data_IF_900591175443
#
_entry.id   IF_900591175443
#
_cell.length_a   1.000
_cell.length_b   1.000
_cell.length_c   1.000
_cell.angle_alpha   90.00
_cell.angle_beta   90.00
_cell.angle_gamma   90.00
#
_symmetry.space_group_name_H-M   'P 1'
#
loop_
_entity.id
_entity.type
_entity.pdbx_description
1 polymer ?
#
# COMPACT_ATOMS: atom_id res chain seq x y z
N UNK A 1 58.33 -48.83 2.46
CA UNK A 1 58.55 -48.99 3.62
C UNK A 1 56.60 -48.57 3.83
N UNK A 2 55.66 -49.32 3.77
CA UNK A 2 55.78 -50.55 3.65
C UNK A 2 53.94 -50.93 2.91
N UNK A 3 53.67 -52.02 2.28
CA UNK A 3 52.73 -52.35 2.39
C UNK A 3 50.99 -52.12 2.29
N UNK A 4 50.21 -51.98 1.44
CA UNK A 4 50.24 -52.98 -0.04
C UNK A 4 49.96 -54.28 0.09
N UNK A 5 48.63 -54.60 0.93
CA UNK A 5 47.86 -56.62 0.76
C UNK A 5 46.65 -56.32 0.33
N UNK A 6 46.34 -56.84 -0.68
CA UNK A 6 45.42 -57.45 -1.39
C UNK A 6 44.91 -58.92 -0.96
N UNK A 7 43.68 -58.86 -0.75
CA UNK A 7 42.89 -60.07 -0.58
C UNK A 7 41.28 -60.40 -1.54
N UNK A 8 41.50 -61.10 -2.16
CA UNK A 8 40.32 -61.78 -2.97
C UNK A 8 39.96 -62.27 -2.28
N UNK A 9 38.48 -62.17 -2.24
CA UNK A 9 37.55 -63.46 -2.50
C UNK A 9 36.47 -63.72 -3.15
N UNK A 10 36.17 -64.97 -3.53
CA UNK A 10 35.20 -65.53 -4.70
C UNK A 10 34.12 -66.34 -4.16
N UNK A 11 32.86 -65.64 -4.40
CA UNK A 11 32.14 -66.89 -5.27
C UNK A 11 30.48 -67.13 -3.75
N UNK A 12 29.72 -67.21 -4.53
CA UNK A 12 28.45 -67.75 -4.35
C UNK A 12 27.59 -66.59 -3.85
N UNK A 13 26.12 -67.00 -4.46
CA UNK A 13 25.50 -67.71 -5.25
C UNK A 13 24.10 -68.39 -4.59
N UNK A 14 23.13 -67.31 -4.77
CA UNK A 14 21.58 -67.28 -4.65
C UNK A 14 21.14 -67.72 -3.22
N UNK A 15 19.85 -67.43 -3.21
CA UNK A 15 18.34 -67.02 -3.99
C UNK A 15 17.94 -65.98 -3.39
N UNK A 16 17.09 -65.11 -4.39
CA UNK A 16 16.22 -64.05 -3.97
C UNK A 16 15.15 -64.18 -3.73
N UNK A 17 14.51 -64.24 -2.11
CA UNK A 17 13.22 -64.58 -1.85
C UNK A 17 12.25 -63.85 -2.21
N UNK A 18 10.90 -64.25 -2.53
CA UNK A 18 9.71 -63.18 -3.39
C UNK A 18 9.23 -62.56 -2.45
N UNK A 19 9.24 -60.80 -2.96
CA UNK A 19 8.65 -59.59 -1.98
C UNK A 19 7.18 -60.43 -1.71
N UNK A 20 6.85 -60.64 -0.11
CA UNK A 20 5.69 -60.39 0.23
C UNK A 20 4.17 -59.30 -0.03
N UNK A 21 3.15 -59.65 -1.65
CA UNK A 21 2.36 -58.94 -1.63
C UNK A 21 2.33 -58.15 -0.30
N UNK A 22 1.75 -57.36 0.59
CA UNK A 22 1.32 -56.43 1.31
C UNK A 22 -0.12 -55.82 0.59
N UNK A 23 -1.14 -56.28 1.13
CA UNK A 23 -2.36 -56.24 1.13
C UNK A 23 -2.74 -54.86 1.63
N UNK A 24 -2.39 -53.52 1.41
CA UNK A 24 -3.11 -52.41 2.69
C UNK A 24 -4.56 -52.14 2.04
N UNK A 25 -5.37 -53.02 3.21
CA UNK A 25 -6.75 -52.66 3.33
C UNK A 25 -7.58 -50.80 3.41
N UNK A 26 -8.22 -50.45 2.48
CA UNK A 26 -8.70 -49.14 1.98
C UNK A 26 -9.96 -49.55 3.61
N UNK A 27 -9.20 -48.47 4.52
CA UNK A 27 -10.01 -48.51 5.48
C UNK A 27 -9.84 -47.65 6.74
N UNK A 28 -9.51 -45.84 6.26
CA UNK A 28 -9.03 -45.26 7.36
C UNK A 28 -8.88 -44.01 6.80
N UNK A 29 -9.62 -43.33 6.13
CA UNK A 29 -9.99 -41.91 5.46
C UNK A 29 -11.43 -41.47 5.66
N UNK A 30 -12.10 -41.26 6.64
CA UNK A 30 -12.92 -40.36 6.80
C UNK A 30 -13.26 -40.56 8.45
N UNK A 31 -13.04 -39.79 9.54
CA UNK A 31 -14.02 -38.92 9.25
C UNK A 31 -13.09 -37.59 9.88
N UNK A 32 -12.80 -36.55 8.86
CA UNK A 32 -12.31 -35.03 9.00
C UNK A 32 -13.58 -34.28 8.54
N UNK A 33 -14.09 -35.16 7.41
CA UNK A 33 -15.03 -34.66 6.30
C UNK A 33 -16.60 -33.67 7.44
N UNK A 34 -16.84 -34.31 8.67
CA UNK A 34 -18.19 -34.30 9.82
C UNK A 34 -18.05 -32.93 10.27
N UNK A 35 -17.00 -32.27 10.38
CA UNK A 35 -17.10 -30.83 11.14
C UNK A 35 -17.38 -29.39 10.68
N UNK A 36 -17.06 -29.67 9.35
CA UNK A 36 -17.49 -29.02 8.57
C UNK A 36 -19.31 -28.06 7.86
N UNK A 37 -19.81 -28.93 8.38
CA UNK A 37 -21.58 -29.15 8.00
C UNK A 37 -22.33 -28.94 9.72
N UNK A 38 -21.96 -29.20 10.76
CA UNK A 38 -22.62 -28.73 11.84
C UNK A 38 -23.51 -27.39 11.55
N UNK A 39 -25.27 -27.41 11.66
CA UNK A 39 -25.74 -26.26 11.99
C UNK A 39 -25.33 -25.83 12.94
N UNK A 40 -24.67 -24.86 13.40
CA UNK A 40 -24.77 -24.07 14.93
C UNK A 40 -26.18 -24.16 15.41
N UNK A 41 -26.43 -24.39 16.11
CA UNK A 41 -28.00 -24.69 17.37
C UNK A 41 -27.80 -23.51 17.39
N UNK A 42 -28.01 -22.24 17.07
CA UNK A 42 -28.01 -20.72 17.53
C UNK A 42 -29.40 -20.60 18.61
N UNK A 43 -28.95 -20.64 19.85
CA UNK A 43 -29.76 -20.25 20.90
C UNK A 43 -30.83 -18.91 20.45
N UNK A 44 -31.77 -18.88 20.65
CA UNK A 44 -33.16 -17.67 20.01
C UNK A 44 -32.61 -16.44 20.69
N UNK A 45 -31.81 -15.28 19.95
CA UNK A 45 -31.46 -14.20 20.48
C UNK A 45 -32.88 -13.55 19.99
N UNK A 46 -33.51 -12.76 21.23
CA UNK A 46 -34.79 -12.03 21.12
C UNK A 46 -34.43 -10.88 19.97
N UNK A 47 -35.42 -10.72 19.07
CA UNK A 47 -35.31 -9.69 17.96
C UNK A 47 -36.00 -9.02 18.81
N UNK A 48 -35.13 -7.38 18.99
CA UNK A 48 -35.92 -5.95 18.55
C UNK A 48 -35.85 -5.68 17.35
N UNK A 49 -37.33 -5.23 17.28
CA UNK A 49 -37.79 -4.42 16.20
C UNK A 49 -37.18 -3.65 15.51
N UNK A 50 -36.94 -3.48 14.34
CA UNK A 50 -36.44 -2.28 13.65
C UNK A 50 -36.19 -2.23 12.31
N UNK A 51 -37.29 -2.16 11.19
CA UNK A 51 -36.76 -2.78 9.80
C UNK A 51 -36.21 -1.81 9.35
N UNK A 52 -35.36 -1.71 8.09
CA UNK A 52 -35.36 -1.21 6.89
C UNK A 52 -34.47 -2.05 5.79
N UNK A 53 -34.99 -1.85 4.66
CA UNK A 53 -34.73 -2.38 3.11
C UNK A 53 -33.11 -2.50 3.03
N UNK A 54 -32.69 -3.90 3.15
CA UNK A 54 -30.81 -4.29 2.39
C UNK A 54 -31.12 -3.95 1.05
N UNK A 55 -30.63 -3.26 0.49
CA UNK A 55 -29.97 -3.25 -0.76
C UNK A 55 -29.35 -1.59 -1.26
N UNK A 56 -28.42 -1.43 -0.57
CA UNK A 56 -27.08 -0.48 -1.23
C UNK A 56 -25.93 -1.05 -0.26
N UNK A 57 -24.72 -1.12 -1.17
CA UNK A 57 -23.28 -0.64 -0.67
C UNK A 57 -23.28 0.05 0.12
N UNK A 58 -22.42 0.34 1.74
CA UNK A 58 -22.24 0.90 1.97
C UNK A 58 -21.65 2.49 1.79
N UNK A 59 -22.06 3.10 1.04
CA UNK A 59 -21.47 4.88 1.08
C UNK A 59 -21.40 5.58 2.45
N UNK A 60 -20.40 5.98 2.81
CA UNK A 60 -20.15 7.10 3.60
C UNK A 60 -19.18 6.20 5.10
N UNK A 61 -17.85 6.18 5.06
CA UNK A 61 -17.05 6.49 6.19
C UNK A 61 -17.64 7.86 6.95
N UNK A 62 -18.27 8.39 6.44
CA UNK A 62 -18.54 10.13 6.82
C UNK A 62 -19.27 10.46 8.12
N UNK A 63 -20.37 9.24 7.90
CA UNK A 63 -21.79 9.56 9.28
C UNK A 63 -21.25 9.81 10.16
N UNK A 64 -20.24 9.58 11.09
CA UNK A 64 -20.15 9.59 12.30
C UNK A 64 -18.58 10.31 12.95
N UNK A 65 -18.19 11.13 11.83
CA UNK A 65 -17.31 12.24 12.36
C UNK A 65 -17.68 13.37 13.32
N UNK A 66 -17.01 13.07 14.07
CA UNK A 66 -17.38 14.87 14.62
C UNK A 66 -17.50 15.79 13.84
N UNK A 67 -18.23 16.87 14.19
CA UNK A 67 -19.01 17.78 13.45
C UNK A 67 -17.47 18.74 12.85
N UNK A 68 -16.42 18.87 13.56
CA UNK A 68 -15.19 19.09 13.74
C UNK A 68 -14.31 18.78 12.78
N UNK A 69 -14.50 17.53 12.45
CA UNK A 69 -14.27 16.75 11.20
C UNK A 69 -14.44 16.52 9.53
N UNK A 70 -15.33 17.37 9.94
CA UNK A 70 -16.21 17.25 8.40
C UNK A 70 -15.77 18.22 7.68
N UNK A 71 -15.80 17.24 6.44
CA UNK A 71 -14.86 18.01 5.06
C UNK A 71 -13.26 17.79 5.48
N UNK A 72 -12.44 17.51 6.37
CA UNK A 72 -11.07 17.32 6.82
C UNK A 72 -10.75 16.11 6.29
N UNK A 73 -10.63 15.75 4.82
CA UNK A 73 -9.86 14.78 4.19
C UNK A 73 -9.15 15.43 3.39
N UNK A 74 -8.69 14.04 2.52
CA UNK A 74 -7.41 14.47 1.15
C UNK A 74 -8.59 13.56 0.19
N UNK A 75 -8.70 14.58 -0.92
CA UNK A 75 -9.45 14.48 -2.29
C UNK A 75 -8.22 14.17 -3.08
N UNK A 76 -7.82 12.75 -3.84
CA UNK A 76 -6.78 12.90 -4.76
C UNK A 76 -7.12 13.22 -5.87
N UNK A 77 -6.42 14.89 -6.47
CA UNK A 77 -6.75 14.98 -7.95
C UNK A 77 -5.31 14.79 -8.58
N UNK A 78 -4.83 13.65 -8.72
CA UNK A 78 -3.64 12.57 -9.12
C UNK A 78 -4.01 13.21 -10.52
N UNK A 79 -2.74 13.61 -11.26
CA UNK A 79 -2.32 13.94 -13.06
C UNK A 79 -3.01 15.49 -12.80
N UNK A 80 -3.59 16.43 -11.86
CA UNK A 80 -4.55 17.12 -12.38
C UNK A 80 -3.90 18.28 -12.44
N UNK A 81 -3.54 19.33 -13.12
CA UNK A 81 -2.61 20.78 -13.23
C UNK A 81 -3.06 21.51 -12.00
N UNK A 82 -2.00 21.68 -11.46
CA UNK A 82 -2.25 23.29 -10.23
C UNK A 82 -2.31 24.54 -10.42
N UNK A 83 -3.48 25.54 -10.15
CA UNK A 83 -3.36 26.67 -10.97
C UNK A 83 -2.56 27.97 -10.41
N UNK A 84 -1.35 27.64 -11.91
CA UNK A 84 -0.23 28.41 -11.54
C UNK A 84 -0.19 29.82 -11.38
N UNK A 85 -0.96 30.28 -11.86
CA UNK A 85 -1.45 31.75 -11.85
C UNK A 85 -1.55 32.83 -10.68
N UNK A 86 -2.46 31.71 -9.29
CA UNK A 86 -2.54 31.93 -8.06
C UNK A 86 -1.02 33.10 -7.12
N UNK A 87 -1.08 34.13 -6.72
CA UNK A 87 -0.40 35.10 -6.12
C UNK A 87 -0.29 34.99 -4.84
N UNK A 88 1.13 34.55 -4.53
CA UNK A 88 1.40 34.86 -2.75
C UNK A 88 2.08 35.96 -2.58
N UNK A 89 2.65 35.99 -1.29
CA UNK A 89 4.15 36.90 -0.75
C UNK A 89 4.61 35.30 -0.58
N UNK A 90 5.77 35.82 -0.11
CA UNK A 90 7.10 34.56 -0.13
C UNK A 90 7.72 35.40 0.67
N UNK A 91 8.34 34.65 1.42
CA UNK A 91 9.56 34.75 2.53
C UNK A 91 10.23 35.94 2.67
N UNK A 92 10.77 37.04 1.90
CA UNK A 92 11.26 38.14 1.09
C UNK A 92 10.19 39.29 1.32
N UNK A 93 8.59 38.89 1.08
CA UNK A 93 7.86 40.02 1.21
C UNK A 93 7.66 40.11 -0.12
N UNK A 94 8.22 39.65 -1.25
CA UNK A 94 7.85 40.05 -2.91
C UNK A 94 6.52 38.95 -3.13
N UNK A 95 6.21 39.77 -4.44
CA UNK A 95 4.42 39.17 -4.56
C UNK A 95 5.20 38.30 -5.76
N UNK A 96 5.05 36.90 -5.47
CA UNK A 96 4.99 35.47 -6.55
C UNK A 96 4.08 34.98 -7.28
N UNK A 97 4.04 34.68 -8.12
CA UNK A 97 2.72 33.73 -8.97
C UNK A 97 3.55 31.55 -8.62
N UNK A 98 2.51 31.41 -8.33
CA UNK A 98 2.91 29.58 -8.27
C UNK A 98 3.83 29.30 -9.20
N UNK A 99 3.50 29.69 -10.23
CA UNK A 99 4.09 29.33 -11.87
C UNK A 99 5.80 29.49 -11.98
N UNK A 100 6.10 31.03 -11.20
CA UNK A 100 7.35 31.68 -11.28
C UNK A 100 8.18 30.54 -10.02
N UNK A 101 7.67 30.08 -9.09
CA UNK A 101 8.79 28.91 -8.46
C UNK A 101 8.25 27.09 -9.15
N UNK A 102 6.98 26.77 -9.50
CA UNK A 102 7.07 25.67 -10.89
C UNK A 102 7.17 26.12 -11.34
N UNK A 103 8.52 26.31 -12.27
CA UNK A 103 9.41 27.03 -13.62
C UNK A 103 9.26 26.25 -14.59
N UNK A 104 8.76 24.69 -14.62
CA UNK A 104 9.30 23.73 -15.10
C UNK A 104 10.74 23.33 -15.17
N UNK A 105 11.43 23.26 -14.37
CA UNK A 105 12.76 22.60 -14.52
C UNK A 105 13.03 21.79 -13.59
N UNK A 106 12.39 21.81 -12.41
CA UNK A 106 12.41 20.52 -11.15
C UNK A 106 11.01 20.24 -10.14
N UNK A 107 10.76 19.77 -9.79
CA UNK A 107 9.51 18.42 -9.23
C UNK A 107 9.88 19.65 -7.71
N UNK A 108 8.35 20.15 -7.13
CA UNK A 108 8.08 20.37 -6.33
C UNK A 108 7.35 19.74 -5.21
N UNK A 109 7.86 19.80 -3.83
CA UNK A 109 7.01 19.10 -2.50
C UNK A 109 6.50 20.02 -2.39
N UNK A 110 4.62 20.40 -2.30
CA UNK A 110 4.09 21.05 -1.54
C UNK A 110 3.73 20.50 -0.50
N UNK A 111 3.47 21.36 0.56
CA UNK A 111 2.94 21.03 2.09
C UNK A 111 2.16 22.52 2.38
N UNK A 112 1.01 22.11 2.48
CA UNK A 112 -0.10 22.92 2.96
C UNK A 112 -0.63 22.74 4.33
N UNK A 113 0.02 24.13 4.97
CA UNK A 113 -0.46 24.13 6.81
C UNK A 113 -0.37 25.82 7.08
N UNK A 114 -0.25 26.19 7.79
CA UNK A 114 -0.11 27.55 8.47
C UNK A 114 1.16 27.62 9.41
N UNK A 115 1.92 28.13 9.76
CA UNK A 115 3.41 28.90 10.81
C UNK A 115 3.41 28.93 11.71
N UNK A 116 1.95 29.57 12.36
CA UNK A 116 1.58 29.78 13.52
C UNK A 116 1.31 28.36 14.28
N UNK A 117 0.76 27.34 14.00
CA UNK A 117 0.22 26.33 14.38
C UNK A 117 1.12 25.40 15.40
N UNK A 118 0.58 25.33 16.36
CA UNK A 118 1.65 24.90 17.95
C UNK A 118 1.83 23.31 17.48
N UNK A 119 0.70 22.64 16.68
CA UNK A 119 0.69 21.23 16.67
C UNK A 119 1.09 20.43 15.42
N UNK A 120 0.18 20.25 14.43
CA UNK A 120 0.24 19.69 13.00
C UNK A 120 0.90 19.92 11.97
N UNK A 121 0.94 21.13 11.88
CA UNK A 121 1.59 22.24 10.47
C UNK A 121 3.22 21.95 10.80
N UNK A 122 3.39 21.98 12.23
CA UNK A 122 5.59 22.09 12.48
C UNK A 122 5.62 20.57 12.34
N UNK A 123 4.57 19.20 13.06
CA UNK A 123 5.44 18.41 12.87
C UNK A 123 5.29 17.94 11.46
N UNK A 124 4.69 18.17 10.30
CA UNK A 124 4.58 17.68 9.11
C UNK A 124 5.63 18.28 8.50
N UNK A 125 6.10 19.44 8.56
CA UNK A 125 7.29 19.81 8.43
C UNK A 125 8.21 19.65 8.44
N UNK A 126 8.56 19.32 9.95
CA UNK A 126 9.85 18.94 10.81
C UNK A 126 10.18 17.15 10.23
N UNK A 127 9.10 16.46 10.14
CA UNK A 127 9.31 14.74 9.79
C UNK A 127 9.68 15.04 8.08
N UNK A 128 9.01 15.64 7.05
CA UNK A 128 9.43 16.29 6.18
C UNK A 128 11.05 16.45 5.81
N UNK A 129 11.44 17.29 6.79
CA UNK A 129 12.95 17.77 7.05
C UNK A 129 13.88 16.67 7.47
N UNK A 130 12.95 15.87 8.42
CA UNK A 130 13.99 14.66 8.55
C UNK A 130 14.21 13.88 7.69
N UNK A 131 13.02 13.41 7.04
CA UNK A 131 13.29 12.59 5.60
C UNK A 131 14.62 13.37 4.61
N UNK A 132 14.20 14.38 4.46
CA UNK A 132 15.14 15.34 3.39
C UNK A 132 16.63 15.12 3.76
N UNK A 133 17.23 15.07 5.25
CA UNK A 133 18.14 15.06 5.34
C UNK A 133 18.33 13.67 5.21
N UNK A 134 18.12 12.19 5.15
CA UNK A 134 17.86 11.33 5.28
C UNK A 134 18.13 11.34 3.83
N UNK A 135 18.24 11.94 2.51
CA UNK A 135 18.31 12.13 1.34
C UNK A 135 19.39 12.47 1.11
N UNK A 136 20.66 11.79 0.69
CA UNK A 136 21.96 12.60 0.77
C UNK A 136 22.56 12.93 -1.43
N UNK A 137 21.78 12.50 -1.86
CA UNK A 137 21.95 12.54 -3.28
C UNK A 137 21.40 13.41 -3.96
N UNK A 138 19.99 14.01 -3.69
CA UNK A 138 19.58 15.09 -3.69
C UNK A 138 19.09 16.18 -3.01
N UNK A 139 19.67 17.67 -3.93
CA UNK A 139 19.57 18.74 -2.80
C UNK A 139 18.88 19.90 -3.71
N UNK A 140 17.95 20.68 -2.28
CA UNK A 140 16.87 21.70 -2.71
C UNK A 140 17.36 22.79 -3.57
N UNK A 141 16.61 23.35 -4.43
CA UNK A 141 17.32 24.21 -5.50
C UNK A 141 18.27 24.00 -6.39
N UNK A 142 18.70 22.77 -6.15
CA UNK A 142 18.86 21.74 -7.42
C UNK A 142 18.03 20.82 -8.07
N UNK A 143 17.58 19.72 -7.30
CA UNK A 143 17.03 18.45 -7.90
C UNK A 143 15.37 18.83 -7.61
N UNK A 144 15.08 19.63 -6.44
CA UNK A 144 13.51 19.32 -6.29
C UNK A 144 13.58 21.14 -5.47
N UNK A 145 12.05 21.42 -5.04
CA UNK A 145 12.37 22.26 -4.78
C UNK A 145 10.87 22.34 -3.59
N UNK A 146 11.03 22.54 -2.11
CA UNK A 146 10.23 22.51 -0.76
C UNK A 146 9.27 23.88 -1.26
N UNK A 147 8.20 23.65 -0.99
CA UNK A 147 7.11 24.86 -1.36
C UNK A 147 5.89 24.37 -0.01
N UNK A 148 6.31 25.51 0.87
CA UNK A 148 5.29 25.57 1.69
C UNK A 148 4.23 26.78 2.19
N UNK A 149 2.80 26.46 1.99
CA UNK A 149 1.86 27.51 1.64
C UNK A 149 1.26 27.45 2.89
N UNK A 150 1.12 28.93 3.69
CA UNK A 150 -0.13 28.80 4.84
C UNK A 150 -1.47 28.78 3.83
N UNK A 151 -1.89 28.30 4.93
CA UNK A 151 -3.88 28.32 4.93
C UNK A 151 -4.54 29.68 5.25
N UNK A 152 -3.60 29.77 6.77
CA UNK A 152 -3.98 31.49 7.07
C UNK A 152 -3.66 32.71 7.09
N UNK A 153 -4.38 33.01 6.33
CA UNK A 153 -4.51 34.64 5.69
C UNK A 153 -4.13 36.20 6.84
N UNK A 154 -3.96 35.55 8.16
CA UNK A 154 -3.71 36.33 8.70
C UNK A 154 -2.02 36.45 9.27
N UNK A 155 -1.51 35.60 8.36
CA UNK A 155 -0.11 34.74 8.21
C UNK A 155 0.86 35.85 7.46
N UNK A 156 1.90 36.61 7.62
CA UNK A 156 2.65 37.85 6.83
C UNK A 156 4.01 36.72 6.48
N UNK A 157 4.74 37.43 5.39
CA UNK A 157 6.29 36.91 5.32
C UNK A 157 6.71 37.24 6.41
N UNK A 158 6.86 37.78 7.79
CA UNK A 158 7.98 38.01 8.96
C UNK A 158 8.02 36.30 9.28
N UNK A 159 6.61 35.26 9.25
CA UNK A 159 7.09 34.28 9.80
C UNK A 159 6.92 33.42 9.30
N UNK A 160 6.92 33.66 7.86
CA UNK A 160 7.46 32.77 6.46
C UNK A 160 8.88 33.22 6.81
N UNK A 161 9.60 34.10 6.72
CA UNK A 161 10.74 34.10 6.81
C UNK A 161 11.76 33.24 8.21
N UNK A 162 11.07 33.51 9.17
CA UNK A 162 11.48 32.87 10.05
C UNK A 162 11.97 31.44 10.21
N UNK A 163 10.56 30.38 9.72
CA UNK A 163 10.58 29.67 9.76
C UNK A 163 11.51 28.69 8.61
N UNK A 164 11.09 29.32 7.27
CA UNK A 164 12.65 29.15 6.35
C UNK A 164 14.02 29.43 6.71
N UNK A 165 14.20 30.18 7.16
CA UNK A 165 15.66 30.65 8.00
C UNK A 165 15.84 29.17 9.05
N UNK A 166 15.05 29.08 10.07
CA UNK A 166 15.12 27.69 10.61
C UNK A 166 15.39 26.78 9.76
N UNK A 167 14.68 26.26 8.78
CA UNK A 167 14.89 24.82 8.12
C UNK A 167 15.74 25.22 7.27
N UNK A 168 16.54 26.18 6.82
CA UNK A 168 17.43 26.18 5.83
C UNK A 168 18.81 25.91 6.96
N UNK A 169 18.74 26.91 8.29
CA UNK A 169 20.25 26.26 9.03
C UNK A 169 20.37 24.67 9.82
N UNK A 170 18.61 23.97 9.60
CA UNK A 170 18.86 22.64 9.82
C UNK A 170 19.39 21.63 8.40
N UNK A 171 18.62 22.06 7.20
CA UNK A 171 19.19 21.00 6.27
C UNK A 171 20.35 22.03 5.55
N UNK A 172 21.17 22.82 5.76
CA UNK A 172 22.56 22.88 6.02
C UNK A 172 23.29 22.08 4.45
N UNK A 173 22.45 22.68 3.46
CA UNK A 173 23.28 21.92 2.36
C UNK A 173 23.88 23.56 1.10
N UNK A 174 24.83 23.30 0.28
CA UNK A 174 24.78 24.31 -0.26
C UNK A 174 24.08 24.77 -1.60
N UNK A 175 23.44 26.04 -1.78
CA UNK A 175 22.54 26.21 -2.40
C UNK A 175 21.04 26.22 -2.25
N UNK A 176 20.91 25.52 -0.97
CA UNK A 176 19.51 25.11 -0.62
C UNK A 176 18.67 26.11 -0.59
N UNK A 177 18.78 27.69 -0.45
CA UNK A 177 18.02 28.67 -0.41
C UNK A 177 17.45 28.73 -1.46
N UNK A 178 17.52 28.38 -2.70
CA UNK A 178 17.32 28.86 -3.85
C UNK A 178 15.57 28.30 -4.24
N UNK A 179 15.39 26.55 -3.12
CA UNK A 179 14.37 25.40 -3.19
C UNK A 179 13.63 25.68 -1.98
N UNK A 180 14.09 26.17 -1.37
CA UNK A 180 12.63 26.91 0.37
C UNK A 180 12.41 27.73 -0.21
N UNK A 181 10.86 27.88 -0.25
CA UNK A 181 9.76 28.69 -0.43
C UNK A 181 8.56 28.39 0.84
N UNK A 182 8.40 29.85 1.11
CA UNK A 182 7.82 29.82 2.48
C UNK A 182 6.49 30.77 1.85
N UNK A 183 5.45 30.82 1.41
CA UNK A 183 4.23 31.11 1.08
C UNK A 183 3.09 32.04 1.83
N UNK A 184 3.09 33.20 2.07
CA UNK A 184 1.79 33.45 2.78
C UNK A 184 0.74 34.21 2.03
N UNK A 185 -0.60 34.24 2.09
CA UNK A 185 -1.24 34.99 0.80
C UNK A 185 -2.48 35.14 1.31
N UNK A 186 -3.38 35.64 0.36
CA UNK A 186 -5.26 35.62 0.64
C UNK A 186 -5.74 34.53 1.05
N UNK A 187 -6.47 34.22 1.82
CA UNK A 187 -7.15 32.83 2.45
C UNK A 187 -7.91 32.93 1.26
N UNK A 188 -8.27 33.47 -0.01
CA UNK A 188 -8.85 32.60 -1.18
C UNK A 188 -7.94 32.10 -1.90
N UNK A 189 -6.71 32.84 -2.25
CA UNK A 189 -5.85 31.46 -3.13
C UNK A 189 -5.28 30.91 -2.44
N UNK A 190 -5.17 30.63 -0.93
CA UNK A 190 -4.58 29.65 -0.40
C UNK A 190 -5.93 28.52 -0.47
N UNK A 191 -7.14 29.21 -0.73
CA UNK A 191 -8.65 28.09 -0.83
C UNK A 191 -8.23 27.17 -1.49
N UNK A 192 -8.44 28.06 -3.10
CA UNK A 192 -7.96 28.10 -4.20
C UNK A 192 -6.93 26.89 -4.82
N UNK A 193 -5.85 27.14 -3.82
CA UNK A 193 -4.80 25.65 -4.30
C UNK A 193 -5.26 25.25 -3.72
N UNK A 194 -5.76 24.71 -1.87
CA UNK A 194 -6.14 22.99 -1.23
C UNK A 194 -7.32 22.68 -2.01
N UNK A 195 -8.37 23.58 -2.50
CA UNK A 195 -9.10 22.88 -3.07
C UNK A 195 -8.71 21.61 -4.25
N UNK A 196 -7.51 22.81 -5.43
CA UNK A 196 -6.92 22.04 -6.40
C UNK A 196 -6.28 20.79 -5.86
N UNK A 197 -5.42 20.69 -4.83
CA UNK A 197 -4.53 19.32 -4.21
C UNK A 197 -5.53 18.28 -3.23
N UNK A 198 -7.09 19.44 -3.40
CA UNK A 198 -8.16 18.07 -2.16
C UNK A 198 -7.49 18.59 -1.18
N UNK A 199 -6.59 18.79 -0.54
CA UNK A 199 -6.32 19.54 1.06
C UNK A 199 -7.71 19.93 1.80
N UNK A 200 -8.45 19.44 2.63
CA UNK A 200 -9.61 19.54 3.38
C UNK A 200 -9.19 20.31 4.41
N UNK A 201 -9.73 21.30 4.54
CA UNK A 201 -8.94 21.88 6.34
C UNK A 201 -10.62 22.76 6.80
N UNK A 202 -10.74 22.95 8.05
CA UNK A 202 -11.77 23.95 8.51
C UNK A 202 -11.04 24.26 9.49
N UNK A 203 -11.92 25.64 9.84
CA UNK A 203 -11.47 26.72 10.82
C UNK A 203 -12.17 25.96 11.99
N UNK A 204 -11.59 25.85 13.20
CA UNK A 204 -12.38 25.24 15.05
C UNK A 204 -12.51 26.80 15.27
N UNK A 205 -13.25 26.30 16.41
CA UNK A 205 -13.52 27.71 17.67
C UNK A 205 -12.41 27.90 18.19
N UNK A 206 -11.74 27.24 18.76
CA UNK A 206 -10.58 27.76 19.52
C UNK A 206 -9.32 28.68 17.99
N UNK A 207 -9.99 29.00 16.96
CA UNK A 207 -9.08 29.78 16.00
C UNK A 207 -8.18 29.19 14.98
N UNK A 208 -7.91 27.75 15.49
CA UNK A 208 -7.06 26.56 14.91
C UNK A 208 -7.75 25.84 13.77
N UNK A 209 -6.83 25.74 12.46
CA UNK A 209 -7.23 24.80 11.74
C UNK A 209 -6.81 23.08 11.85
N UNK A 210 -8.16 22.72 11.85
CA UNK A 210 -8.15 21.29 10.98
C UNK A 210 -7.92 21.02 9.96
N UNK A 211 -6.68 19.94 9.77
CA UNK A 211 -6.71 19.40 8.63
C UNK A 211 -6.20 18.33 8.41
N UNK A 212 -6.14 17.70 7.06
CA UNK A 212 -5.18 16.22 7.04
C UNK A 212 -3.69 16.18 7.27
N UNK A 213 -2.98 15.37 7.52
CA UNK A 213 -1.50 15.67 7.19
C UNK A 213 -1.26 14.82 5.91
N UNK A 214 -0.68 15.70 4.97
CA UNK A 214 0.30 15.38 3.78
C UNK A 214 1.64 16.02 3.11
N UNK A 215 1.99 15.60 2.44
CA UNK A 215 3.06 16.09 1.56
C UNK A 215 2.23 15.71 -0.21
N UNK A 216 2.47 16.97 -1.02
CA UNK A 216 1.93 17.00 -2.70
C UNK A 216 3.02 16.51 -3.14
N UNK A 217 3.71 16.05 -3.99
CA UNK A 217 4.78 15.75 -4.98
C UNK A 217 4.20 16.31 -6.22
N UNK A 218 4.49 17.67 -6.87
CA UNK A 218 4.64 18.01 -8.12
C UNK A 218 5.17 18.28 -9.10
N UNK A 219 5.24 17.95 -10.09
CA UNK A 219 5.66 17.51 -11.89
C UNK A 219 6.54 18.81 -11.88
N UNK A 220 7.22 19.07 -12.70
CA UNK A 220 7.72 20.46 -13.12
C UNK A 220 6.91 21.05 -13.67
N UNK A 221 6.16 20.51 -14.43
CA UNK A 221 5.15 20.98 -15.05
C UNK A 221 3.29 21.67 -14.62
N UNK A 222 3.93 21.23 -13.13
CA UNK A 222 2.84 21.84 -12.31
C UNK A 222 1.71 20.56 -11.87
N UNK A 223 1.60 19.21 -12.55
CA UNK A 223 0.47 18.17 -12.42
C UNK A 223 1.12 17.81 -10.66
N UNK A 224 0.00 17.20 -10.38
CA UNK A 224 -0.21 16.31 -8.99
C UNK A 224 0.63 15.01 -9.27
N UNK A 225 1.36 14.36 -9.18
CA UNK A 225 2.81 13.45 -9.10
C UNK A 225 2.12 12.11 -8.17
N UNK A 226 2.64 12.46 -7.40
CA UNK A 226 1.69 11.68 -5.47
C UNK A 226 0.99 12.36 -4.39
N UNK A 227 0.65 11.54 -3.73
CA UNK A 227 -0.06 11.88 -2.11
C UNK A 227 1.57 10.90 -1.63
N UNK A 228 2.07 11.66 -0.48
CA UNK A 228 2.73 11.24 0.75
C UNK A 228 1.69 11.64 1.68
N UNK A 229 1.09 10.28 2.33
CA UNK A 229 -0.07 10.83 3.62
C UNK A 229 0.82 10.27 5.09
N UNK A 230 0.18 11.36 6.22
CA UNK A 230 0.70 11.17 7.43
C UNK A 230 2.16 11.83 8.17
N UNK A 231 2.74 11.66 8.31
CA UNK A 231 3.73 12.34 9.49
C UNK A 231 5.11 11.80 9.14
N UNK A 232 4.92 10.37 8.57
CA UNK A 232 6.61 9.77 8.68
C UNK A 232 6.57 9.25 7.25
N UNK A 233 7.98 10.23 7.22
CA UNK A 233 8.53 10.50 5.34
C UNK A 233 10.15 9.53 5.50
N UNK A 234 9.98 8.26 5.06
CA UNK A 234 10.96 7.82 4.96
C UNK A 234 11.72 7.91 4.14
N UNK A 235 13.59 8.21 4.37
CA UNK A 235 14.28 9.07 3.53
C UNK A 235 13.94 8.21 1.70
N UNK A 236 13.82 7.11 1.82
CA UNK A 236 13.86 6.33 0.57
C UNK A 236 12.37 6.00 -0.05
N UNK A 237 11.22 6.78 0.49
CA UNK A 237 10.14 7.22 -0.13
C UNK A 237 10.17 8.68 -0.80
N UNK A 238 10.72 9.55 0.30
CA UNK A 238 10.75 10.89 -0.83
C UNK A 238 12.03 10.99 -1.77
N UNK A 239 13.02 10.08 -1.54
CA UNK A 239 13.94 10.46 -2.68
C UNK A 239 13.15 10.12 -4.09
N UNK A 240 12.16 8.66 -3.45
CA UNK A 240 11.63 7.82 -4.84
C UNK A 240 10.52 8.95 -5.62
N UNK A 241 9.55 9.88 -4.73
CA UNK A 241 8.76 10.36 -5.08
C UNK A 241 8.99 11.69 -6.18
N UNK A 242 10.06 11.88 -5.60
CA UNK A 242 11.05 13.28 -5.99
C UNK A 242 11.71 12.61 -7.44
N UNK A 243 12.27 11.76 -7.43
CA UNK A 243 12.69 11.55 -8.69
C UNK A 243 11.51 11.10 -9.47
N UNK A 244 10.72 10.21 -9.48
CA UNK A 244 9.41 10.37 -10.31
C UNK A 244 8.73 11.46 -11.03
N UNK A 245 8.58 12.40 -9.83
CA UNK A 245 8.29 13.48 -9.52
C UNK A 245 8.72 14.39 -11.21
N UNK A 246 10.48 14.56 -10.85
CA UNK A 246 11.32 15.10 -12.12
C UNK A 246 11.28 14.44 -13.29
N UNK A 247 10.74 13.01 -13.43
CA UNK A 247 10.66 12.65 -14.82
C UNK A 247 9.29 13.03 -14.97
N UNK A 248 8.50 13.73 -14.24
CA UNK A 248 6.50 13.84 -14.88
C UNK A 248 5.95 12.62 -14.22
N UNK A 249 6.26 11.88 -14.23
CA UNK A 249 5.85 10.44 -13.63
C UNK A 249 4.43 10.55 -13.07
N UNK A 250 3.00 10.12 -13.11
CA UNK A 250 2.18 10.05 -11.91
C UNK A 250 1.64 8.83 -11.05
N UNK A 251 2.61 9.10 -9.91
CA UNK A 251 2.80 7.58 -9.14
C UNK A 251 0.60 7.11 -9.59
N UNK A 252 1.09 5.16 -8.68
CA UNK A 252 -0.67 5.31 -8.87
C UNK A 252 -1.09 4.66 -7.16
N UNK A 253 -1.83 5.41 -6.51
CA UNK A 253 -3.02 5.02 -5.37
C UNK A 253 -3.00 3.70 -5.01
N UNK A 254 -2.48 2.78 -6.02
CA UNK A 254 -2.99 1.01 -5.58
C UNK A 254 -2.00 0.96 -4.32
N UNK A 255 -0.59 1.53 -4.29
CA UNK A 255 -0.31 1.09 -2.85
C UNK A 255 -0.91 1.00 -1.51
N UNK A 256 -2.41 2.07 -1.76
CA UNK A 256 -2.79 2.19 -0.16
C UNK A 256 -3.81 0.74 0.41
N UNK A 257 -4.20 -0.12 -1.33
CA UNK A 257 -4.63 -1.58 -0.97
C UNK A 257 -3.38 -2.59 -0.34
N UNK A 258 -2.10 -2.45 -0.70
CA UNK A 258 -1.32 -3.30 0.01
C UNK A 258 -0.66 -2.65 1.27
N UNK A 259 -0.56 -1.63 1.65
CA UNK A 259 -0.24 -1.40 3.02
C UNK A 259 -1.47 -1.56 3.62
N UNK A 260 -2.88 -2.01 2.85
CA UNK A 260 -4.00 -2.30 4.08
C UNK A 260 -3.40 -3.83 4.58
N UNK A 261 -2.63 -4.62 4.01
CA UNK A 261 -2.18 -5.71 3.90
C UNK A 261 -1.49 -5.94 5.44
N UNK A 262 -0.84 -4.74 5.56
CA UNK A 262 0.02 -5.21 7.13
C UNK A 262 -1.12 -4.33 8.49
N UNK A 263 -2.29 -3.86 8.74
CA UNK A 263 -2.69 -3.25 9.19
C UNK A 263 -4.11 -4.15 9.87
N UNK A 264 -3.93 -5.15 9.81
CA UNK A 264 -5.25 -6.29 10.78
C UNK A 264 -5.82 -5.22 12.05
N UNK A 265 -7.14 -5.03 11.57
CA UNK A 265 -8.23 -4.53 12.14
C UNK A 265 -9.20 -5.33 12.68
N UNK A 266 -8.80 -6.28 14.06
CA UNK A 266 -9.97 -7.48 14.30
C UNK A 266 -11.30 -6.81 14.16
N UNK A 267 -11.57 -5.62 14.58
CA UNK A 267 -12.95 -4.85 15.12
C UNK A 267 -13.72 -4.87 13.66
N UNK A 268 -13.39 -4.43 12.62
CA UNK A 268 -14.26 -4.65 11.55
C UNK A 268 -15.19 -5.46 10.83
N UNK A 269 -16.13 -5.42 11.82
CA UNK A 269 -17.04 -7.01 11.19
C UNK A 269 -17.96 -6.95 9.88
N UNK A 270 -17.69 -6.19 9.13
CA UNK A 270 -18.02 -6.37 7.73
C UNK A 270 -17.59 -6.34 6.62
N UNK A 271 -16.23 -6.17 6.78
CA UNK A 271 -15.03 -6.24 5.43
C UNK A 271 -14.79 -7.95 5.56
N UNK A 272 -14.39 -8.30 7.17
CA UNK A 272 -13.87 -9.49 7.00
C UNK A 272 -14.29 -10.54 6.21
N UNK A 273 -16.28 -10.56 6.24
CA UNK A 273 -17.10 -11.71 5.94
C UNK A 273 -16.39 -11.69 4.77
N UNK A 274 -16.59 -11.07 3.84
CA UNK A 274 -16.02 -10.89 1.83
C UNK A 274 -14.90 -11.58 1.94
N UNK A 275 -13.65 -11.05 2.30
CA UNK A 275 -12.11 -11.44 2.05
C UNK A 275 -11.98 -12.77 2.87
N UNK A 276 -12.64 -13.60 3.85
CA UNK A 276 -12.90 -14.77 4.21
C UNK A 276 -13.68 -15.51 3.23
N UNK A 277 -15.10 -15.22 2.49
CA UNK A 277 -15.55 -15.72 1.84
C UNK A 277 -14.93 -16.27 0.27
N UNK A 278 -13.72 -15.45 -0.09
CA UNK A 278 -12.79 -15.28 -1.21
C UNK A 278 -12.16 -15.98 -1.22
N UNK A 279 -11.49 -15.87 0.01
CA UNK A 279 -10.35 -17.45 0.81
C UNK A 279 -10.80 -18.34 0.62
N UNK A 280 -12.38 -19.00 1.40
CA UNK A 280 -12.91 -19.99 1.42
C UNK A 280 -12.99 -20.58 -0.31
N UNK A 281 -13.63 -19.94 -0.71
CA UNK A 281 -14.06 -19.87 -2.04
C UNK A 281 -12.09 -20.59 -3.01
N UNK A 282 -11.57 -19.97 -2.84
CA UNK A 282 -10.12 -20.03 -3.50
C UNK A 282 -9.16 -21.42 -2.79
N UNK A 283 -9.80 -21.80 -1.33
CA UNK A 283 -9.41 -22.59 -0.69
C UNK A 283 -9.81 -23.97 -1.23
N UNK A 284 -11.24 -24.11 -1.46
CA UNK A 284 -12.38 -24.89 -2.04
C UNK A 284 -11.62 -25.41 -3.96
N UNK A 285 -11.80 -24.28 -4.18
CA UNK A 285 -11.24 -24.32 -5.98
C UNK A 285 -10.30 -25.39 -5.87
N UNK A 286 -9.20 -25.03 -4.88
CA UNK A 286 -7.93 -25.91 -5.30
C UNK A 286 -7.82 -27.17 -4.90
N UNK A 287 -8.65 -27.23 -3.78
CA UNK A 287 -8.83 -28.63 -3.12
C UNK A 287 -9.70 -29.55 -4.04
N UNK A 288 -10.52 -28.84 -5.10
CA UNK A 288 -11.05 -29.34 -5.80
C UNK A 288 -10.38 -29.58 -7.36
N UNK A 289 -9.47 -29.10 -7.74
CA UNK A 289 -8.51 -29.43 -8.77
C UNK A 289 -8.20 -30.52 -8.25
N UNK A 290 -7.41 -30.65 -7.16
CA UNK A 290 -6.22 -31.61 -6.68
C UNK A 290 -7.05 -32.80 -6.21
N UNK A 291 -8.31 -32.96 -6.14
CA UNK A 291 -8.50 -33.94 -6.06
C UNK A 291 -9.42 -34.50 -7.23
N UNK A 292 -10.01 -33.72 -8.22
CA UNK A 292 -10.21 -34.07 -9.31
C UNK A 292 -9.28 -34.36 -10.63
N UNK A 293 -7.82 -33.72 -9.96
CA UNK A 293 -6.40 -34.35 -10.73
C UNK A 293 -6.13 -35.65 -10.66
N UNK A 294 -6.23 -36.17 -9.23
CA UNK A 294 -5.54 -37.64 -8.48
C UNK A 294 -7.27 -38.19 -9.09
N UNK A 295 -8.43 -38.23 -8.95
CA UNK A 295 -9.55 -39.20 -9.45
C UNK A 295 -8.99 -39.54 -11.01
N UNK A 296 -8.89 -38.46 -11.66
CA UNK A 296 -8.75 -38.65 -13.11
C UNK A 296 -6.94 -39.53 -13.33
N UNK A 297 -6.39 -39.58 -12.80
CA UNK A 297 -5.49 -40.35 -13.15
C UNK A 297 -5.72 -41.35 -12.54
N UNK A 298 -6.14 -41.88 -11.23
CA UNK A 298 -7.09 -43.33 -10.94
C UNK A 298 -7.97 -44.01 -12.18
N UNK A 299 -8.88 -43.10 -12.14
CA UNK A 299 -9.53 -43.66 -13.49
C UNK A 299 -9.02 -43.90 -14.59
N UNK A 300 -7.80 -43.62 -14.88
CA UNK A 300 -7.05 -43.54 -16.04
C UNK A 300 -6.37 -44.83 -15.81
N UNK A 301 -5.79 -44.98 -15.16
CA UNK A 301 -5.17 -46.38 -14.67
C UNK A 301 -5.74 -47.25 -14.12
N UNK A 302 -7.38 -47.43 -13.86
CA UNK A 302 -8.23 -48.64 -14.22
C UNK A 302 -8.17 -49.49 -15.27
N UNK A 303 -7.82 -48.24 -16.37
CA UNK A 303 -8.75 -48.73 -17.54
C UNK A 303 -7.60 -49.30 -18.55
N UNK A 304 -6.20 -49.23 -17.88
CA UNK A 304 -5.02 -49.22 -18.57
C UNK A 304 -4.88 -51.00 -18.21
N UNK A 305 -5.30 -51.59 -16.63
CA UNK A 305 -5.33 -53.11 -16.32
C UNK A 305 -5.90 -53.48 -16.82
N UNK A 306 -7.01 -53.60 -17.82
CA UNK A 306 -8.03 -54.17 -18.10
C UNK A 306 -7.59 -54.60 -19.69
N UNK A 307 -6.53 -53.56 -20.24
CA UNK A 307 -6.03 -54.13 -21.21
C UNK A 307 -4.52 -54.85 -21.66
N UNK A 308 -4.28 -55.70 -20.31
CA UNK A 308 -3.23 -56.48 -20.75
C UNK A 308 -3.66 -57.79 -21.80
N UNK A 309 -3.50 -58.21 -22.78
CA UNK A 309 -3.64 -59.23 -23.52
C UNK A 309 -2.87 -60.46 -23.02
N UNK A 310 -3.71 -61.08 -22.79
CA UNK A 310 -3.42 -63.17 -22.80
C UNK A 310 -2.20 -63.28 -23.00
N UNK A 311 -1.32 -64.07 -22.55
CA UNK A 311 -0.29 -64.91 -23.51
C UNK A 311 -1.12 -65.99 -23.66
N UNK A 312 -0.89 -66.09 -25.02
CA UNK A 312 -1.11 -67.15 -26.40
C UNK A 312 -0.45 -68.48 -25.76
N UNK A 313 -1.19 -69.81 -26.14
CA UNK A 313 -1.04 -70.65 -25.76
C UNK A 313 0.52 -71.27 -26.58
N UNK A 314 1.37 -71.20 -26.06
CA UNK A 314 2.14 -71.92 -26.68
C UNK A 314 2.19 -73.60 -26.87
N UNK A 315 0.77 -74.00 -27.34
CA UNK A 315 1.09 -75.19 -27.95
C UNK A 315 2.78 -76.14 -28.14
N UNK A 316 2.77 -77.42 -27.51
CA UNK A 316 4.41 -78.30 -27.53
C UNK A 316 4.59 -78.36 -28.91
N UNK A 317 5.86 -78.83 -28.67
CA UNK A 317 6.69 -79.65 -29.84
C UNK A 317 7.44 -80.43 -29.00
N UNK A 318 6.41 -82.27 -29.24
CA UNK A 318 7.48 -83.28 -29.30
C UNK A 318 9.16 -83.04 -29.37
N UNK A 319 9.65 -83.39 -28.60
CA UNK A 319 11.11 -84.56 -29.09
C UNK A 319 11.83 -85.48 -28.07
#
# INVERSE_FOLDING_TARGET
>A
MTDMERTTSTGSGGPVRPAAMVSWTLAAVLPILGILLSPATGAPLQEADGGSTLNAPPSDFNDDLPDELQGVDIIEHLDERLPLDLEFVNEQGEAVRLGDIIDGTRPAILQMGYYRCPMLCDLVLNQAMEGLLGVEDLTAGKDFDLVSVSVNPEEGPDIAELKEKGYLLRYDRPGASRGFHFLTGPGENSKALADAVGFGFARQEDGEYAHAAALFIITPDGRISRYLYGVDYQPKTLRFAIMEGSEGRIGSTLQRFILWCHVYDPDSGSYHLFAFRVMQLGGVATVLVMVCGVGLLWLRDRNRVVQSPSPAPTTGNDS
#
